data_IF_492937701830
#
_entry.id   IF_492937701830
#
_cell.length_a   1.000
_cell.length_b   1.000
_cell.length_c   1.000
_cell.angle_alpha   90.00
_cell.angle_beta   90.00
_cell.angle_gamma   90.00
#
_symmetry.space_group_name_H-M   'P 1'
#
loop_
_entity.id
_entity.type
_entity.pdbx_description
1 polymer ?
#
# COMPACT_ATOMS: atom_id res chain seq x y z
N UNK A 1 -6.13 -18.04 8.88
CA UNK A 1 -5.38 -17.22 9.06
C UNK A 1 -5.95 -15.78 9.70
N UNK A 2 -5.20 -14.68 10.36
CA UNK A 2 -5.84 -13.29 10.71
C UNK A 2 -6.39 -12.93 8.93
N UNK A 3 -7.18 -12.37 9.16
CA UNK A 3 -8.03 -11.64 7.67
C UNK A 3 -7.18 -10.30 7.92
N UNK A 4 -6.87 -9.72 6.69
CA UNK A 4 -5.89 -8.54 6.57
C UNK A 4 -7.02 -7.56 5.12
N UNK A 5 -6.75 -6.08 6.03
CA UNK A 5 -7.66 -5.63 5.04
C UNK A 5 -6.60 -5.00 4.02
N UNK A 6 -7.32 -4.99 2.17
CA UNK A 6 -6.36 -4.74 1.54
C UNK A 6 -7.04 -3.30 0.69
N UNK A 7 -5.98 -2.40 0.71
CA UNK A 7 -6.49 -0.88 0.75
C UNK A 7 -5.58 -0.24 -0.94
N UNK A 8 -6.36 -0.71 -1.72
CA UNK A 8 -6.21 -0.29 -3.34
C UNK A 8 -5.45 1.52 -3.34
N UNK A 9 -5.04 1.99 -3.35
CA UNK A 9 -3.76 2.81 -3.44
C UNK A 9 -3.32 3.55 -4.74
N UNK A 10 -3.43 4.56 -5.06
CA UNK A 10 -3.15 5.16 -6.22
C UNK A 10 -1.85 6.96 -5.98
N UNK A 11 -0.77 6.21 -6.45
CA UNK A 11 0.16 7.81 -6.33
C UNK A 11 0.16 8.24 -7.72
N UNK A 12 0.49 9.50 -7.04
CA UNK A 12 0.58 10.22 -8.60
C UNK A 12 2.57 10.74 -8.59
N UNK A 13 2.87 10.52 -8.99
CA UNK A 13 4.71 11.27 -9.37
C UNK A 13 4.72 13.23 -9.86
N UNK A 14 5.59 13.65 -9.40
CA UNK A 14 5.44 15.51 -10.12
C UNK A 14 5.69 14.63 -11.80
N UNK A 15 6.31 14.06 -12.65
CA UNK A 15 6.58 13.41 -13.25
C UNK A 15 5.12 13.31 -14.39
N UNK A 16 4.22 13.08 -13.49
CA UNK A 16 2.64 12.73 -14.34
C UNK A 16 2.62 10.92 -14.94
N UNK A 17 3.78 10.29 -13.57
CA UNK A 17 3.16 8.79 -13.89
C UNK A 17 2.56 8.52 -12.44
N UNK A 18 1.49 7.51 -12.94
CA UNK A 18 0.55 7.14 -11.84
C UNK A 18 1.21 5.80 -11.61
N UNK A 19 1.18 5.64 -10.43
CA UNK A 19 1.36 4.43 -9.27
C UNK A 19 0.50 3.47 -8.85
N UNK A 20 -0.24 2.39 -9.17
CA UNK A 20 -1.07 1.31 -8.48
C UNK A 20 -0.48 -0.09 -7.24
N UNK A 21 -0.92 0.24 -6.30
CA UNK A 21 -0.44 -0.71 -5.55
C UNK A 21 -0.85 -0.91 -4.48
N UNK A 22 -1.71 -2.14 -3.66
CA UNK A 22 -2.66 -1.95 -2.54
C UNK A 22 -1.75 -1.97 -1.45
N UNK A 23 -2.08 -1.60 -0.39
CA UNK A 23 -1.69 -1.78 1.12
C UNK A 23 -2.28 -2.58 1.85
N UNK A 24 -1.70 -3.73 2.17
CA UNK A 24 -2.20 -4.63 3.56
C UNK A 24 -1.62 -4.73 4.30
N UNK A 25 -2.78 -4.32 5.25
CA UNK A 25 -2.75 -4.47 6.84
C UNK A 25 -3.67 -5.61 7.47
N UNK A 26 -3.21 -5.39 8.72
CA UNK A 26 -4.07 -6.71 9.84
C UNK A 26 -5.41 -5.29 10.25
N UNK A 27 -4.86 -4.36 10.89
CA UNK A 27 -6.36 -3.35 10.90
C UNK A 27 -6.59 -2.62 9.85
N UNK A 28 -8.21 -2.68 10.53
CA UNK A 28 -8.71 -1.85 9.27
C UNK A 28 -9.16 0.11 9.58
N UNK A 29 -7.55 0.24 9.38
CA UNK A 29 -7.14 1.68 9.59
C UNK A 29 -6.46 2.22 8.30
N UNK A 30 -7.61 2.90 7.62
CA UNK A 30 -7.26 3.83 6.17
C UNK A 30 -6.02 5.05 6.33
N UNK A 31 -6.32 5.67 7.66
CA UNK A 31 -5.24 6.71 7.72
C UNK A 31 -3.43 5.92 7.98
N UNK A 32 -3.78 4.69 8.90
CA UNK A 32 -2.41 4.19 9.03
C UNK A 32 -1.99 3.22 7.68
N UNK A 33 -2.82 3.04 6.44
CA UNK A 33 -2.71 2.73 5.19
C UNK A 33 -2.17 3.86 4.41
N UNK A 34 -2.97 4.86 4.58
CA UNK A 34 -2.02 5.90 3.61
C UNK A 34 -0.51 6.34 4.65
N UNK A 35 0.12 6.38 5.67
CA UNK A 35 0.59 6.94 5.84
C UNK A 35 1.89 5.49 5.53
N UNK A 36 1.59 4.16 5.33
CA UNK A 36 2.29 3.41 5.38
C UNK A 36 2.91 3.62 3.90
N UNK A 37 1.41 3.75 2.91
CA UNK A 37 1.85 4.35 1.44
C UNK A 37 2.81 4.90 0.87
N UNK A 38 2.94 6.64 1.95
CA UNK A 38 3.75 7.32 1.95
C UNK A 38 5.33 6.72 2.20
N UNK A 39 5.57 6.41 3.65
CA UNK A 39 7.02 5.45 3.64
C UNK A 39 7.01 4.49 2.90
N UNK A 40 6.34 3.64 2.34
CA UNK A 40 6.63 2.62 1.17
C UNK A 40 7.34 3.97 -0.31
N UNK A 41 6.57 4.48 -0.31
CA UNK A 41 6.93 5.42 -1.61
C UNK A 41 8.52 5.81 -1.25
N UNK A 42 8.38 6.52 0.04
CA UNK A 42 9.87 7.36 0.06
C UNK A 42 10.94 5.99 0.32
N UNK A 43 10.82 4.94 0.56
CA UNK A 43 11.39 4.13 0.64
C UNK A 43 12.09 3.78 -0.83
N UNK A 44 10.92 3.45 -1.67
CA UNK A 44 11.47 3.29 -3.23
C UNK A 44 12.14 4.68 -4.15
N UNK A 45 12.53 6.15 -3.23
CA UNK A 45 12.98 6.88 -3.79
C UNK A 45 11.53 7.84 -4.62
N UNK A 46 10.29 7.71 -4.34
CA UNK A 46 9.51 7.96 -4.91
C UNK A 46 8.37 9.12 -3.70
N UNK A 47 9.33 9.48 -3.18
CA UNK A 47 9.31 10.50 -1.91
C UNK A 47 7.97 11.89 -2.47
N UNK A 48 8.00 12.62 -3.60
CA UNK A 48 7.49 13.28 -4.53
C UNK A 48 6.20 12.90 -5.15
N UNK A 49 5.60 11.29 -4.79
CA UNK A 49 4.28 10.62 -5.51
C UNK A 49 3.48 11.33 -3.77
N UNK A 50 2.25 12.31 -4.54
CA UNK A 50 1.22 12.40 -3.81
C UNK A 50 0.40 11.29 -3.84
N UNK A 51 0.48 11.18 -2.41
CA UNK A 51 -0.84 9.78 -2.23
C UNK A 51 -2.16 10.39 -1.02
N UNK A 52 -3.32 10.47 -1.47
CA UNK A 52 -4.31 11.06 -0.53
C UNK A 52 -5.43 10.05 -0.26
N UNK A 53 -6.07 9.94 1.08
CA UNK A 53 -7.38 9.34 1.38
C UNK A 53 -8.39 8.78 0.64
N UNK A 54 -8.69 9.91 -0.61
CA UNK A 54 -9.30 10.15 -1.62
C UNK A 54 -9.11 8.54 -2.66
N UNK A 55 -7.78 8.59 -2.50
CA UNK A 55 -7.07 7.58 -3.61
C UNK A 55 -6.27 6.34 -2.64
N UNK A 56 -6.48 6.22 -1.73
CA UNK A 56 -6.08 5.28 -0.76
C UNK A 56 -8.00 4.37 -0.07
N UNK A 57 -8.40 3.72 -0.73
CA UNK A 57 -9.77 3.27 -0.82
C UNK A 57 -9.68 1.72 -0.16
N UNK A 58 -10.65 1.27 0.77
CA UNK A 58 -10.67 0.10 1.15
C UNK A 58 -11.05 -0.28 0.23
N UNK A 59 -10.28 -1.95 -0.34
CA UNK A 59 -11.28 -2.76 -1.22
C UNK A 59 -11.93 -3.90 -0.81
N UNK A 60 -11.22 -4.86 0.05
CA UNK A 60 -11.79 -5.91 0.48
C UNK A 60 -10.65 -6.92 1.70
N UNK A 61 -11.51 -7.85 2.24
CA UNK A 61 -10.84 -8.25 2.87
C UNK A 61 -10.33 -9.64 2.77
N UNK A 62 -9.59 -10.36 2.82
CA UNK A 62 -8.57 -11.49 2.48
C UNK A 62 -7.91 -11.82 3.03
N UNK A 63 -7.54 -13.19 2.92
CA UNK A 63 -6.14 -13.97 3.57
C UNK A 63 -5.01 -13.51 2.56
N UNK A 64 -4.38 -12.55 3.49
CA UNK A 64 -2.95 -12.57 2.76
C UNK A 64 -2.01 -13.71 2.54
N UNK A 65 -1.38 -13.69 1.10
CA UNK A 65 -0.86 -14.96 0.64
C UNK A 65 0.76 -14.76 1.77
N UNK A 66 1.06 -16.15 1.87
CA UNK A 66 2.44 -16.32 2.77
C UNK A 66 3.60 -15.17 2.66
N UNK A 67 3.75 -14.41 1.60
CA UNK A 67 4.82 -13.45 1.14
C UNK A 67 4.46 -12.48 1.45
N UNK A 68 3.00 -11.44 1.90
CA UNK A 68 2.66 -10.43 2.20
C UNK A 68 2.67 -10.88 4.01
N UNK A 69 2.10 -11.78 3.85
CA UNK A 69 1.68 -12.70 5.38
C UNK A 69 2.61 -12.23 6.41
N UNK A 70 4.05 -12.50 5.85
CA UNK A 70 5.76 -12.17 6.26
C UNK A 70 5.77 -11.12 6.04
N UNK A 71 5.59 -10.60 5.48
CA UNK A 71 5.82 -8.96 5.05
C UNK A 71 4.87 -7.85 6.51
N UNK A 72 3.87 -8.34 6.97
CA UNK A 72 2.83 -7.92 7.75
C UNK A 72 3.26 -8.53 9.22
N UNK A 73 3.59 -9.52 9.32
CA UNK A 73 4.35 -9.87 10.54
C UNK A 73 5.63 -9.10 10.86
N UNK A 74 6.67 -8.67 9.74
CA UNK A 74 8.03 -8.18 10.09
C UNK A 74 8.17 -6.81 10.69
N UNK A 75 6.97 -6.04 9.61
CA UNK A 75 7.56 -4.24 9.44
C UNK A 75 5.62 -3.76 9.80
N UNK A 76 4.54 -4.72 10.08
CA UNK A 76 3.22 -4.31 10.61
C UNK A 76 2.16 -3.86 8.97
N UNK A 77 3.06 -3.97 7.77
CA UNK A 77 2.03 -3.82 6.88
C UNK A 77 2.64 -4.52 5.15
N UNK A 78 2.15 -5.05 4.49
CA UNK A 78 2.74 -5.20 3.20
C UNK A 78 2.49 -4.42 2.31
N UNK A 79 2.97 -4.24 0.64
CA UNK A 79 2.90 -3.57 -0.20
C UNK A 79 2.66 -4.82 -1.72
N UNK A 80 1.76 -4.45 -2.20
CA UNK A 80 1.26 -5.76 -3.13
C UNK A 80 1.71 -4.22 -4.81
N UNK A 81 2.44 -4.67 -5.61
CA UNK A 81 2.98 -3.91 -6.37
C UNK A 81 2.11 -4.12 -7.39
N UNK A 82 1.08 -3.32 -8.16
CA UNK A 82 0.36 -3.69 -9.48
C UNK A 82 0.83 -2.91 -10.85
N UNK A 83 0.23 -1.82 -11.02
CA UNK A 83 1.05 -1.13 -12.65
C UNK A 83 1.87 0.06 -11.52
N UNK A 84 2.78 0.51 -12.59
CA UNK A 84 4.16 1.69 -12.66
C UNK A 84 5.10 1.79 -11.81
N UNK A 85 4.63 0.74 -10.68
CA UNK A 85 5.77 0.16 -9.42
C UNK A 85 7.19 -0.54 -10.14
N UNK A 86 8.66 0.15 -9.18
CA UNK A 86 9.34 -0.47 -9.97
C UNK A 86 9.69 -1.51 -9.57
N UNK A 87 10.53 -2.57 -10.25
CA UNK A 87 10.45 -3.93 -10.04
C UNK A 87 11.23 -4.08 -8.59
#
# INVERSE_FOLDING_TARGET
MPISHVYDTYAKTSKGRVMHFDVVLDEQDQTLALNYAKEWLESIGHADAIVTQENCCFCHSAEAPPELRKQINEQGYAIYKLEGCPE
#
